data_IF_619498323422
#
_entry.id   IF_619498323422
#
_cell.length_a   1.000
_cell.length_b   1.000
_cell.length_c   1.000
_cell.angle_alpha   90.00
_cell.angle_beta   90.00
_cell.angle_gamma   90.00
#
_symmetry.space_group_name_H-M   'P 1'
#
loop_
_entity.id
_entity.type
_entity.pdbx_description
1 polymer ?
#
# COMPACT_ATOMS: atom_id res chain seq x y z
N UNK A 1 -9.83 -2.32 -8.81
CA UNK A 1 -9.46 -2.98 -9.98
C UNK A 1 -10.24 -4.29 -10.13
N UNK A 2 -10.96 -4.84 -8.88
CA UNK A 2 -11.18 -6.34 -9.15
C UNK A 2 -9.94 -7.66 -9.59
N UNK A 3 -9.25 -7.43 -9.60
CA UNK A 3 -8.27 -8.59 -9.48
C UNK A 3 -7.90 -9.56 -8.82
N UNK A 4 -8.10 -10.63 -8.81
CA UNK A 4 -7.71 -11.77 -7.79
C UNK A 4 -5.88 -11.56 -7.66
N UNK A 5 -5.54 -11.43 -6.79
CA UNK A 5 -4.30 -11.54 -6.67
C UNK A 5 -3.52 -13.33 -6.86
N UNK A 6 -2.73 -13.53 -7.63
CA UNK A 6 -2.24 -14.73 -7.69
C UNK A 6 -0.93 -15.16 -7.69
N UNK A 7 0.38 -14.15 -7.74
CA UNK A 7 1.19 -14.14 -7.15
C UNK A 7 2.34 -12.89 -6.87
N UNK A 8 3.04 -12.44 -5.96
CA UNK A 8 3.99 -11.72 -5.17
C UNK A 8 5.15 -11.94 -5.67
N UNK A 9 5.82 -10.97 -5.93
CA UNK A 9 7.32 -10.72 -6.07
C UNK A 9 8.02 -9.43 -5.54
N UNK A 10 9.32 -9.18 -4.95
CA UNK A 10 9.97 -8.22 -4.36
C UNK A 10 11.21 -7.89 -5.26
N UNK A 11 11.66 -6.54 -4.56
CA UNK A 11 13.01 -5.77 -4.76
C UNK A 11 13.44 -5.59 -4.09
N UNK A 12 14.71 -6.09 -3.08
CA UNK A 12 14.99 -5.87 -2.25
C UNK A 12 16.45 -5.24 -2.03
N UNK A 13 17.17 -4.22 -1.80
CA UNK A 13 18.57 -3.24 -1.47
C UNK A 13 18.89 -3.42 -0.15
N UNK A 14 19.55 -3.86 0.25
CA UNK A 14 20.49 -3.91 1.55
C UNK A 14 21.76 -2.96 1.92
N UNK A 15 21.83 -2.26 2.68
CA UNK A 15 23.61 -2.10 3.19
C UNK A 15 24.36 -3.33 2.62
N UNK A 16 26.15 -2.85 3.36
CA UNK A 16 26.77 -3.90 3.58
C UNK A 16 26.89 -5.00 4.32
N UNK A 17 27.06 -6.03 4.19
CA UNK A 17 27.01 -7.23 4.94
C UNK A 17 27.44 -7.22 6.57
N UNK A 18 28.86 -6.52 6.64
CA UNK A 18 29.11 -5.84 7.85
C UNK A 18 28.40 -4.80 8.98
N UNK A 19 27.52 -4.11 7.91
CA UNK A 19 26.97 -3.05 8.23
C UNK A 19 26.28 -3.06 9.65
N UNK A 20 26.55 -2.73 10.75
CA UNK A 20 25.84 -3.18 12.17
C UNK A 20 24.19 -3.53 11.58
N UNK A 21 23.60 -2.73 11.25
CA UNK A 21 22.31 -2.93 11.10
C UNK A 21 21.26 -3.89 9.99
N UNK A 22 22.54 -3.91 8.47
CA UNK A 22 22.31 -5.05 7.74
C UNK A 22 21.56 -6.18 8.07
N UNK A 23 21.92 -6.88 8.69
CA UNK A 23 21.49 -8.35 9.15
C UNK A 23 20.53 -8.52 9.89
N UNK A 24 19.68 -7.16 10.88
CA UNK A 24 18.57 -7.20 11.33
C UNK A 24 17.49 -6.48 9.97
N UNK A 25 17.71 -5.74 9.38
CA UNK A 25 17.26 -5.59 7.93
C UNK A 25 16.42 -6.41 7.51
N UNK A 26 17.62 -6.94 6.70
CA UNK A 26 17.02 -8.73 6.09
C UNK A 26 16.27 -9.58 6.60
N UNK A 27 16.83 -9.74 7.79
CA UNK A 27 15.90 -10.79 8.70
C UNK A 27 14.46 -10.29 9.31
N UNK A 28 14.23 -8.86 9.00
CA UNK A 28 12.58 -8.56 9.64
C UNK A 28 12.13 -8.30 8.32
N UNK A 29 12.23 -7.63 7.36
CA UNK A 29 11.82 -7.68 6.06
C UNK A 29 11.35 -9.10 5.59
N UNK A 30 12.36 -9.83 5.15
CA UNK A 30 11.78 -11.14 4.42
C UNK A 30 10.92 -11.56 5.27
N UNK A 31 11.46 -11.82 7.02
CA UNK A 31 10.00 -12.44 7.73
C UNK A 31 8.60 -11.55 8.15
N UNK A 32 8.66 -10.40 7.54
CA UNK A 32 7.35 -9.93 7.10
C UNK A 32 6.88 -10.27 5.98
N UNK A 33 7.09 -9.89 4.92
CA UNK A 33 6.71 -10.45 3.82
C UNK A 33 6.70 -12.06 4.12
N UNK A 34 6.94 -13.03 4.14
CA UNK A 34 6.54 -14.29 4.58
C UNK A 34 5.43 -14.60 5.30
N UNK A 35 5.84 -13.90 6.22
CA UNK A 35 4.38 -13.81 7.67
C UNK A 35 3.01 -13.14 7.10
N UNK A 36 3.16 -12.20 6.11
CA UNK A 36 1.67 -11.59 5.64
C UNK A 36 1.32 -12.05 4.27
N UNK A 37 2.43 -12.95 3.33
CA UNK A 37 2.38 -13.41 2.11
C UNK A 37 1.25 -15.11 2.09
N UNK A 38 2.40 -15.23 3.45
CA UNK A 38 1.90 -16.85 3.48
C UNK A 38 0.58 -16.41 4.31
N UNK A 39 -0.03 -16.15 5.28
CA UNK A 39 -1.23 -16.16 5.95
C UNK A 39 -2.05 -15.77 4.93
N UNK A 40 -2.11 -14.53 4.15
CA UNK A 40 -2.53 -13.93 3.50
C UNK A 40 -2.70 -14.73 2.15
N UNK A 41 -2.01 -15.98 1.70
CA UNK A 41 -2.18 -16.94 0.65
C UNK A 41 -1.91 -16.82 -0.62
N UNK A 42 -0.66 -16.04 -1.07
CA UNK A 42 -0.36 -15.36 -2.58
C UNK A 42 1.18 -15.78 -2.58
N UNK A 43 1.66 -16.60 -3.22
CA UNK A 43 2.74 -17.08 -3.03
C UNK A 43 3.64 -16.36 -3.81
N UNK A 44 4.65 -15.72 -3.01
CA UNK A 44 5.97 -14.79 -3.40
C UNK A 44 7.02 -15.78 -4.19
N UNK A 45 6.09 -15.83 -6.02
CA UNK A 45 7.57 -16.24 -6.48
C UNK A 45 8.65 -16.03 -7.03
N UNK A 46 9.00 -15.00 -6.80
CA UNK A 46 10.21 -14.41 -7.29
C UNK A 46 10.71 -13.20 -6.89
N UNK A 47 12.02 -12.07 -7.55
CA UNK A 47 12.72 -11.14 -6.51
C UNK A 47 13.84 -10.83 -7.14
N UNK A 48 14.31 -10.06 -6.82
CA UNK A 48 16.02 -9.47 -6.67
C UNK A 48 16.13 -8.79 -5.24
N UNK A 49 17.66 -9.98 -4.72
CA UNK A 49 18.11 -9.03 -3.66
C UNK A 49 19.76 -8.56 -4.18
N UNK A 50 20.09 -7.35 -3.91
CA UNK A 50 20.89 -6.68 -3.80
C UNK A 50 21.29 -6.03 -2.71
N UNK A 51 22.89 -5.91 -2.09
CA UNK A 51 23.72 -4.99 -1.47
C UNK A 51 24.92 -4.30 -2.01
N UNK A 52 24.51 -2.71 -1.23
CA UNK A 52 25.28 -2.07 -1.60
C UNK A 52 25.63 -0.88 -0.75
N UNK A 53 26.86 -0.75 -0.13
CA UNK A 53 27.19 0.52 0.31
C UNK A 53 25.70 1.68 0.45
N UNK A 54 25.17 2.57 -0.50
CA UNK A 54 24.54 2.91 -0.79
C UNK A 54 23.29 2.68 0.06
N UNK A 55 22.66 1.81 0.66
CA UNK A 55 21.82 1.77 1.09
C UNK A 55 21.84 1.20 2.87
N UNK A 56 23.39 1.65 3.13
CA UNK A 56 23.33 1.84 4.66
C UNK A 56 22.92 2.41 5.13
N UNK A 57 22.11 3.52 4.67
CA UNK A 57 21.33 4.52 5.32
C UNK A 57 20.10 3.63 5.59
N UNK A 58 19.19 3.92 4.04
CA UNK A 58 18.04 3.93 3.50
C UNK A 58 18.26 2.33 3.06
N UNK A 59 17.75 1.43 3.26
CA UNK A 59 16.98 0.08 2.30
C UNK A 59 16.16 0.60 1.72
N UNK A 60 15.86 -0.26 0.60
CA UNK A 60 14.89 -0.10 -0.59
C UNK A 60 13.89 -1.42 -0.27
N UNK A 61 12.51 -1.50 -0.21
CA UNK A 61 11.74 -2.47 0.10
C UNK A 61 10.73 -2.40 -0.97
N UNK A 62 10.68 -3.07 -1.75
CA UNK A 62 9.83 -2.99 -3.00
C UNK A 62 9.11 -4.39 -3.00
N UNK A 63 7.96 -4.08 -2.99
CA UNK A 63 6.83 -5.12 -3.03
C UNK A 63 6.05 -5.34 -4.30
N UNK A 64 5.73 -6.47 -4.82
CA UNK A 64 5.05 -6.41 -6.36
C UNK A 64 3.66 -7.15 -6.17
N UNK A 65 3.12 -6.74 -6.70
CA UNK A 65 1.78 -8.00 -6.64
C UNK A 65 1.02 -8.34 -8.14
N UNK A 66 0.79 -9.27 -8.88
CA UNK A 66 0.15 -9.51 -10.00
C UNK A 66 -1.60 -10.23 -9.54
N UNK A 67 -2.23 -9.70 -10.26
CA UNK A 67 -3.54 -10.13 -9.96
C UNK A 67 -4.40 -10.32 -11.64
N UNK A 68 -5.10 -11.31 -11.68
CA UNK A 68 -6.17 -11.63 -12.90
C UNK A 68 -7.65 -11.02 -12.76
N UNK A 69 -7.95 -10.21 -13.51
CA UNK A 69 -9.29 -9.79 -13.57
C UNK A 69 -9.95 -10.16 -14.94
N UNK A 70 -11.03 -10.57 -15.00
CA UNK A 70 -11.94 -9.90 -16.46
C UNK A 70 -11.22 -8.70 -16.98
N UNK A 71 -11.16 -8.84 -18.55
CA UNK A 71 -11.44 -7.43 -19.23
C UNK A 71 -12.11 -6.76 -19.03
N UNK A 72 -13.40 -7.00 -19.06
CA UNK A 72 -15.14 -6.27 -19.36
C UNK A 72 -15.28 -5.90 -17.86
N UNK A 73 -14.42 -7.00 -16.41
CA UNK A 73 -15.05 -6.43 -15.13
C UNK A 73 -13.79 -5.38 -14.37
N UNK A 74 -13.55 -4.32 -15.11
CA UNK A 74 -12.17 -3.45 -14.59
C UNK A 74 -13.40 -2.71 -13.65
N UNK A 75 -12.97 -2.73 -12.31
CA UNK A 75 -13.63 -1.25 -11.70
C UNK A 75 -12.45 -0.39 -11.18
N UNK A 76 -12.83 0.75 -11.54
CA UNK A 76 -12.67 2.32 -11.41
C UNK A 76 -12.96 3.08 -9.90
N UNK A 77 -11.94 3.94 -9.62
CA UNK A 77 -12.30 4.43 -8.36
C UNK A 77 -13.29 6.21 -8.88
N UNK A 78 -13.08 6.27 -9.48
CA UNK A 78 -14.05 7.65 -10.30
C UNK A 78 -15.76 7.39 -9.61
N UNK A 79 -15.86 8.36 -8.97
CA UNK A 79 -17.03 8.73 -8.49
C UNK A 79 -18.20 8.84 -9.58
N UNK A 80 -19.40 8.11 -9.82
CA UNK A 80 -20.34 8.12 -11.18
C UNK A 80 -21.35 9.54 -10.96
N UNK A 81 -21.37 9.96 -9.87
CA UNK A 81 -22.34 10.75 -9.60
C UNK A 81 -22.60 11.81 -8.33
N UNK A 82 -23.26 12.40 -8.08
CA UNK A 82 -24.04 12.95 -6.63
C UNK A 82 -24.60 11.96 -6.01
N UNK A 83 -24.80 12.15 -4.87
CA UNK A 83 -26.09 11.57 -3.82
C UNK A 83 -25.69 9.98 -3.61
N UNK A 84 -24.64 9.30 -4.03
CA UNK A 84 -24.13 8.18 -3.32
C UNK A 84 -24.04 8.10 -2.28
N UNK A 85 -24.13 7.02 -1.62
CA UNK A 85 -23.23 6.49 -0.29
C UNK A 85 -22.27 6.11 -0.49
N UNK A 86 -21.66 6.69 0.62
CA UNK A 86 -19.87 6.61 0.49
C UNK A 86 -20.02 5.30 1.86
N UNK A 87 -19.19 4.14 1.54
CA UNK A 87 -19.35 2.82 2.09
C UNK A 87 -18.01 2.50 3.18
N UNK A 88 -17.65 2.53 4.58
CA UNK A 88 -16.46 2.00 4.88
C UNK A 88 -16.59 0.79 5.32
N UNK A 89 -15.43 0.09 4.56
CA UNK A 89 -15.81 -1.83 4.91
C UNK A 89 -13.62 -2.44 5.49
N UNK A 90 -14.11 -3.25 5.79
CA UNK A 90 -12.51 -3.59 6.79
C UNK A 90 -12.37 -3.57 7.90
N UNK A 91 -11.45 -3.32 8.18
CA UNK A 91 -10.20 -3.59 9.55
C UNK A 91 -11.59 -2.23 10.70
N UNK A 92 -11.20 -1.50 11.55
CA UNK A 92 -11.52 -0.39 12.20
C UNK A 92 -10.13 0.61 12.40
N UNK A 93 -10.66 1.71 12.30
CA UNK A 93 -9.84 2.79 12.26
C UNK A 93 -9.31 3.43 13.53
N UNK A 94 -7.38 3.65 13.86
CA UNK A 94 -7.08 3.48 15.20
C UNK A 94 -5.93 4.45 15.01
N UNK A 95 -4.92 5.12 16.00
CA UNK A 95 -4.05 5.85 15.80
C UNK A 95 -2.79 5.17 15.09
N UNK A 96 -2.77 5.08 13.97
CA UNK A 96 -1.44 3.96 13.29
C UNK A 96 -1.21 4.59 12.00
N UNK A 97 0.22 5.00 11.95
CA UNK A 97 0.98 5.79 11.00
C UNK A 97 0.59 7.12 10.78
N UNK A 98 0.11 7.96 11.67
CA UNK A 98 -0.22 9.23 11.57
C UNK A 98 1.11 10.04 11.17
N UNK A 99 0.84 10.31 10.00
CA UNK A 99 2.46 11.57 9.44
C UNK A 99 2.95 10.71 8.78
N UNK A 100 2.52 9.33 8.46
CA UNK A 100 3.38 8.45 8.10
C UNK A 100 4.13 9.17 6.49
N UNK A 101 3.04 8.98 5.94
CA UNK A 101 2.99 10.17 4.44
C UNK A 101 4.03 11.10 4.48
N UNK A 102 3.88 12.44 5.32
CA UNK A 102 4.38 13.09 6.10
C UNK A 102 6.50 12.98 5.97
N UNK A 103 6.40 11.82 7.09
CA UNK A 103 7.46 11.27 7.46
C UNK A 103 8.15 10.54 6.46
N UNK A 104 7.65 10.02 5.62
CA UNK A 104 8.58 9.29 4.42
C UNK A 104 8.81 10.40 3.33
N UNK A 105 8.32 11.64 3.47
CA UNK A 105 8.95 12.32 2.37
C UNK A 105 9.87 13.19 2.91
N UNK A 106 10.07 12.95 4.41
CA UNK A 106 11.23 14.15 5.02
C UNK A 106 12.71 13.56 4.78
N UNK A 107 13.53 14.47 4.80
CA UNK A 107 14.98 13.88 4.99
C UNK A 107 15.08 13.46 5.77
N UNK A 108 15.85 11.90 6.18
CA UNK A 108 16.11 10.91 7.24
C UNK A 108 17.19 11.74 7.74
N UNK A 109 17.43 12.67 8.99
CA UNK A 109 18.35 12.64 9.31
C UNK A 109 18.82 12.11 10.78
N UNK A 110 19.97 12.03 11.79
CA UNK A 110 20.24 11.57 13.06
C UNK A 110 19.54 11.79 13.60
N UNK A 111 18.41 12.88 13.86
CA UNK A 111 17.26 13.07 14.92
C UNK A 111 16.01 12.47 14.49
N UNK A 112 15.86 11.71 13.37
CA UNK A 112 14.75 10.89 12.82
C UNK A 112 14.52 9.65 13.35
N UNK A 113 15.45 9.34 14.29
CA UNK A 113 15.38 7.81 14.84
C UNK A 113 14.52 8.30 16.09
N UNK A 114 14.14 9.45 16.31
CA UNK A 114 13.63 9.36 17.55
C UNK A 114 11.74 9.61 17.53
N UNK A 115 11.96 9.83 16.33
CA UNK A 115 10.12 9.97 15.71
C UNK A 115 9.97 8.54 15.08
N UNK A 116 9.62 7.18 15.70
CA UNK A 116 8.77 6.07 15.46
C UNK A 116 7.36 6.52 15.61
N UNK A 117 6.53 6.70 14.37
CA UNK A 117 5.53 6.89 14.24
C UNK A 117 4.45 5.21 14.87
N UNK A 118 3.28 5.30 15.44
CA UNK A 118 2.87 3.98 15.58
C UNK A 118 2.97 3.16 14.54
N UNK A 119 3.96 1.74 14.82
CA UNK A 119 4.33 0.99 14.11
C UNK A 119 2.98 0.61 13.23
N UNK A 120 2.85 0.74 12.13
CA UNK A 120 1.92 -0.12 11.58
C UNK A 120 2.07 -1.87 11.48
N UNK A 121 0.93 -2.50 12.03
CA UNK A 121 1.05 -3.78 12.05
C UNK A 121 0.53 -4.18 10.95
N UNK A 122 0.06 -5.00 10.22
CA UNK A 122 -0.83 -5.65 9.24
C UNK A 122 -1.70 -6.82 10.02
N UNK A 123 -2.92 -7.11 9.44
CA UNK A 123 -3.72 -8.32 9.51
C UNK A 123 -3.97 -9.04 8.62
N UNK A 124 -2.98 -9.72 7.71
CA UNK A 124 -3.00 -10.95 7.11
C UNK A 124 -4.81 -11.76 6.61
N UNK A 125 -5.07 -11.94 8.01
CA UNK A 125 -6.52 -12.88 7.98
C UNK A 125 -7.29 -11.46 7.96
N UNK A 126 -7.02 -10.36 8.56
CA UNK A 126 -8.56 -9.36 8.16
C UNK A 126 -8.69 -9.25 6.90
N UNK A 127 -7.16 -9.10 6.22
CA UNK A 127 -6.83 -8.60 4.28
C UNK A 127 -7.20 -9.60 3.44
N UNK A 128 -7.54 -11.26 4.14
CA UNK A 128 -7.85 -12.47 3.12
C UNK A 128 -9.46 -12.15 3.07
N UNK A 129 -10.01 -11.81 4.17
CA UNK A 129 -11.21 -11.73 4.19
C UNK A 129 -11.65 -10.95 3.56
N UNK A 130 -11.11 -9.80 3.45
CA UNK A 130 -11.16 -8.11 2.76
C UNK A 130 -11.47 -8.63 1.32
N UNK A 131 -10.36 -9.54 1.34
CA UNK A 131 -10.09 -9.87 -0.70
C UNK A 131 -11.77 -10.50 -1.09
N UNK A 132 -11.81 -11.25 -0.11
CA UNK A 132 -12.81 -12.47 -0.62
C UNK A 132 -14.33 -11.43 -1.01
N UNK A 133 -14.35 -10.74 0.57
CA UNK A 133 -15.78 -10.15 0.43
C UNK A 133 -15.36 -8.93 -0.57
N UNK A 134 -14.67 -8.13 -0.98
CA UNK A 134 -14.31 -7.45 -1.76
C UNK A 134 -14.69 -7.94 -3.12
N UNK A 135 -14.14 -9.17 -3.95
CA UNK A 135 -14.85 -9.61 -4.77
C UNK A 135 -15.89 -10.38 -4.79
N UNK A 136 -16.55 -10.52 -3.82
CA UNK A 136 -17.72 -11.25 -3.70
C UNK A 136 -18.79 -10.00 -4.35
N UNK A 137 -18.61 -8.99 -3.45
CA UNK A 137 -19.33 -7.31 -3.56
C UNK A 137 -19.51 -7.08 -5.34
N UNK A 138 -17.97 -7.09 -5.68
CA UNK A 138 -17.66 -7.13 -7.09
C UNK A 138 -18.44 -7.75 -7.84
N UNK A 139 -18.71 -9.04 -8.13
CA UNK A 139 -19.40 -9.61 -8.78
C UNK A 139 -21.34 -9.38 -8.48
N UNK A 140 -21.66 -8.89 -7.27
CA UNK A 140 -22.57 -8.75 -7.10
C UNK A 140 -23.20 -7.44 -8.06
N UNK A 141 -22.29 -6.75 -8.59
CA UNK A 141 -22.69 -5.38 -9.27
C UNK A 141 -22.99 -4.33 -8.39
N UNK A 142 -22.97 -4.57 -6.94
CA UNK A 142 -23.26 -3.52 -5.86
C UNK A 142 -22.27 -2.49 -6.16
N UNK A 143 -20.94 -2.42 -6.63
CA UNK A 143 -19.80 -1.36 -6.77
C UNK A 143 -20.14 -0.14 -7.66
N UNK A 144 -20.08 1.12 -7.45
CA UNK A 144 -20.01 1.24 -8.47
C UNK A 144 -18.57 2.87 -8.53
N UNK A 145 -17.99 3.03 -7.90
CA UNK A 145 -16.85 3.19 -7.24
C UNK A 145 -16.53 2.66 -6.15
N UNK A 146 -14.29 2.17 -6.14
CA UNK A 146 -13.92 1.54 -4.94
C UNK A 146 -12.56 2.12 -4.91
N UNK A 147 -11.87 2.42 -3.73
CA UNK A 147 -10.90 2.68 -3.31
C UNK A 147 -10.36 1.70 -2.16
N UNK A 148 -8.68 1.40 -2.26
CA UNK A 148 -8.12 0.75 -1.27
C UNK A 148 -7.58 2.80 -0.51
N UNK A 149 -7.41 2.15 1.39
CA UNK A 149 -7.08 3.42 2.07
C UNK A 149 -5.72 3.09 2.13
N UNK A 150 -4.26 3.81 2.23
CA UNK A 150 -3.22 3.72 1.90
C UNK A 150 -3.11 4.84 2.93
N UNK A 151 -1.41 5.93 2.47
CA UNK A 151 -1.36 6.82 2.80
C UNK A 151 -2.22 8.15 3.02
N UNK A 152 -1.79 8.83 4.13
CA UNK A 152 -2.95 9.79 4.70
C UNK A 152 -4.76 9.29 4.56
N UNK A 153 -4.77 8.11 4.32
CA UNK A 153 -6.45 7.08 4.83
C UNK A 153 -7.28 7.73 4.78
N UNK A 154 -8.24 7.82 5.06
CA UNK A 154 -9.33 8.24 4.89
C UNK A 154 -9.46 9.49 3.33
N UNK A 155 -8.82 10.43 3.96
CA UNK A 155 -8.54 12.07 3.17
C UNK A 155 -8.12 11.88 1.98
N UNK A 156 -7.19 10.85 1.61
CA UNK A 156 -6.54 10.54 0.26
C UNK A 156 -7.82 9.65 -0.88
N UNK A 157 -8.19 8.63 0.44
CA UNK A 157 -9.09 8.01 -0.72
C UNK A 157 -10.36 8.80 -1.07
N UNK A 158 -10.61 9.28 -0.37
CA UNK A 158 -12.69 10.17 -0.12
C UNK A 158 -11.84 11.24 -1.62
N UNK A 159 -11.01 11.70 -0.89
CA UNK A 159 -10.67 13.28 -2.02
C UNK A 159 -10.68 12.58 -3.50
N UNK A 160 -9.28 11.45 -3.20
CA UNK A 160 -8.89 10.62 -5.38
C UNK A 160 -10.49 10.66 -5.54
N UNK A 161 -11.57 9.98 -5.02
CA UNK A 161 -12.80 9.45 -5.48
C UNK A 161 -13.72 10.64 -5.92
N UNK A 162 -13.69 11.78 -5.21
CA UNK A 162 -14.93 12.58 -5.23
C UNK A 162 -13.96 13.35 -6.77
N UNK A 163 -13.20 14.08 -6.55
CA UNK A 163 -12.27 14.70 -7.61
C UNK A 163 -11.91 14.41 -9.12
N UNK A 164 -11.61 12.88 -9.28
CA UNK A 164 -11.64 12.02 -10.39
C UNK A 164 -12.89 11.68 -11.31
N UNK A 165 -14.41 11.78 -10.09
CA UNK A 165 -15.53 11.55 -10.73
C UNK A 165 -16.29 13.03 -10.63
N UNK A 166 -15.33 14.40 -10.54
CA UNK A 166 -15.68 15.75 -10.41
C UNK A 166 -17.28 15.76 -9.83
N UNK A 167 -17.09 15.05 -8.28
CA UNK A 167 -18.35 15.32 -7.70
C UNK A 167 -17.59 15.89 -5.76
N UNK A 168 -18.73 16.60 -5.44
CA UNK A 168 -17.72 16.59 -3.50
C UNK A 168 -18.20 15.72 -2.59
N UNK A 169 -17.68 15.43 -1.76
CA UNK A 169 -17.84 14.09 -0.66
C UNK A 169 -18.33 14.76 0.50
N UNK A 170 -18.91 14.20 1.45
CA UNK A 170 -19.34 14.83 2.99
C UNK A 170 -19.12 13.84 3.74
N UNK A 171 -17.99 13.85 4.51
CA UNK A 171 -18.08 12.33 5.32
C UNK A 171 -18.93 12.86 7.00
N UNK A 172 -19.04 11.51 7.46
CA UNK A 172 -19.12 11.84 9.17
C UNK A 172 -18.66 10.53 9.49
N UNK A 173 -18.02 11.30 10.50
CA UNK A 173 -17.20 10.37 11.51
C UNK A 173 -17.28 9.86 12.61
N UNK A 174 -18.21 10.49 12.73
CA UNK A 174 -19.30 9.75 14.25
C UNK A 174 -19.62 7.62 13.69
N UNK A 175 -20.04 7.88 12.64
CA UNK A 175 -20.41 6.80 11.29
C UNK A 175 -19.07 6.01 11.43
N UNK A 176 -17.84 6.45 11.27
CA UNK A 176 -16.37 5.47 11.13
C UNK A 176 -16.22 4.34 12.27
N UNK A 177 -16.13 3.43 12.15
CA UNK A 177 -14.90 2.22 12.66
C UNK A 177 -14.31 2.36 13.35
N UNK A 178 -14.37 2.75 14.79
CA UNK A 178 -12.77 3.08 15.52
C UNK A 178 -12.37 1.85 16.76
N UNK A 179 -11.35 1.81 16.64
CA UNK A 179 -10.99 0.87 17.68
C UNK A 179 -10.57 1.77 19.26
N UNK A 180 -10.30 2.72 18.79
CA UNK A 180 -9.93 3.41 20.25
C UNK A 180 -11.31 5.01 20.38
N UNK A 181 -11.39 5.23 21.91
CA UNK A 181 -12.30 5.92 22.22
C UNK A 181 -11.96 7.19 22.10
N UNK A 182 -12.44 8.25 21.80
CA UNK A 182 -11.68 9.82 22.07
C UNK A 182 -10.94 10.05 20.58
N UNK A 183 -10.84 9.54 19.97
CA UNK A 183 -10.06 10.05 18.26
C UNK A 183 -10.29 11.19 18.02
N UNK A 184 -10.12 12.06 17.68
CA UNK A 184 -10.14 13.32 16.95
C UNK A 184 -10.35 13.39 15.79
N UNK A 185 -11.02 14.06 14.96
CA UNK A 185 -11.17 13.98 13.73
C UNK A 185 -10.28 14.22 13.24
N UNK A 186 -8.88 14.50 13.28
CA UNK A 186 -7.33 14.94 12.48
C UNK A 186 -7.33 13.56 12.57
N UNK A 187 -6.99 12.76 13.67
CA UNK A 187 -6.20 11.27 14.05
C UNK A 187 -7.22 10.49 12.96
N UNK A 188 -8.61 10.23 12.80
CA UNK A 188 -9.63 9.26 12.17
C UNK A 188 -9.19 9.39 10.71
N UNK A 189 -9.31 10.86 9.96
CA UNK A 189 -9.00 11.42 9.08
C UNK A 189 -7.30 11.11 8.05
N UNK A 190 -6.57 11.37 9.02
CA UNK A 190 -5.04 10.98 8.68
C UNK A 190 -4.22 9.46 8.87
N UNK A 191 -5.93 8.60 10.26
CA UNK A 191 -4.85 7.33 10.42
C UNK A 191 -4.51 6.23 8.88
N UNK A 192 -3.69 5.60 8.98
CA UNK A 192 -2.99 4.57 8.21
C UNK A 192 -3.10 3.77 8.93
N UNK A 193 -4.06 3.08 9.60
CA UNK A 193 -4.58 1.75 9.64
C UNK A 193 -5.23 1.08 8.60
N UNK A 194 -4.36 -0.45 8.28
CA UNK A 194 -4.19 -0.89 7.30
C UNK A 194 -5.74 -2.30 7.03
N UNK A 195 -5.49 -2.50 6.21
CA UNK A 195 -7.17 -3.79 5.74
C UNK A 195 -8.20 -3.03 5.82
N UNK A 196 -8.51 -1.24 4.63
CA UNK A 196 -9.68 -0.78 4.69
C UNK A 196 -9.62 -0.47 3.58
N UNK A 197 -10.91 -0.46 3.04
CA UNK A 197 -11.35 0.23 1.68
C UNK A 197 -13.05 1.00 2.18
N UNK A 198 -12.79 1.83 0.92
CA UNK A 198 -13.94 2.47 0.56
C UNK A 198 -14.26 2.56 -0.67
N UNK A 199 -15.83 2.37 -0.65
CA UNK A 199 -16.68 2.11 -2.03
C UNK A 199 -17.76 3.25 -1.91
N UNK A 200 -18.36 3.29 -3.36
CA UNK A 200 -19.53 3.74 -3.68
C UNK A 200 -20.53 2.79 -3.91
N UNK A 201 -22.07 2.70 -3.16
CA UNK A 201 -22.41 1.34 -3.57
C UNK A 201 -23.72 1.56 -4.02
N UNK A 202 -24.21 0.67 -4.88
CA UNK A 202 -26.00 1.07 -5.84
C UNK A 202 -26.62 1.02 -4.93
N UNK A 203 -27.42 2.29 -4.26
CA UNK A 203 -28.93 2.36 -2.62
C UNK A 203 -29.55 0.95 -3.13
N UNK A 204 -29.93 0.44 -4.51
CA UNK A 204 -31.04 -0.78 -4.59
C UNK A 204 -29.84 -1.72 -3.84
N UNK A 205 -28.60 -1.67 -3.85
CA UNK A 205 -27.94 -2.97 -3.45
C UNK A 205 -27.10 -3.18 -2.44
N UNK A 206 -27.78 -2.23 -1.52
CA UNK A 206 -26.89 -2.11 -0.03
C UNK A 206 -27.05 -2.87 1.09
N UNK A 207 -28.79 -3.50 0.81
CA UNK A 207 -28.82 -4.83 1.89
C UNK A 207 -28.02 -5.77 1.31
N UNK A 208 -27.62 -6.56 0.14
CA UNK A 208 -26.83 -7.29 -0.04
C UNK A 208 -25.46 -7.52 0.39
N UNK A 209 -25.19 -6.27 0.04
CA UNK A 209 -23.40 -5.26 -0.23
C UNK A 209 -23.34 -5.94 1.64
N UNK A 210 -24.42 -5.41 2.03
CA UNK A 210 -23.95 -5.68 4.18
C UNK A 210 -24.50 -6.75 4.25
N UNK A 211 -25.31 -7.79 3.43
CA UNK A 211 -24.79 -9.54 3.99
C UNK A 211 -23.43 -10.50 3.41
N UNK A 212 -23.04 -9.59 2.55
CA UNK A 212 -22.05 -10.31 2.76
C UNK A 212 -20.64 -10.14 3.27
N UNK A 213 -20.55 -8.65 3.57
CA UNK A 213 -19.74 -8.01 4.59
C UNK A 213 -19.74 -8.65 6.32
N UNK A 214 -21.23 -9.03 6.65
CA UNK A 214 -21.41 -9.62 7.46
C UNK A 214 -21.04 -11.43 7.57
N UNK A 215 -21.45 -12.11 6.42
CA UNK A 215 -20.57 -13.43 6.04
C UNK A 215 -19.46 -13.23 5.96
N UNK A 216 -18.59 -12.72 5.87
CA UNK A 216 -16.84 -12.20 5.81
C UNK A 216 -16.83 -11.81 7.14
N UNK A 217 -17.75 -11.58 8.09
CA UNK A 217 -17.09 -10.73 9.70
C UNK A 217 -16.26 -9.65 9.41
N UNK A 218 -16.86 -8.83 9.11
CA UNK A 218 -15.96 -7.27 8.92
C UNK A 218 -17.01 -6.50 8.81
N UNK A 219 -16.27 -5.11 9.41
CA UNK A 219 -17.21 -3.91 9.57
C UNK A 219 -17.65 -3.10 8.26
N UNK A 220 -18.83 -2.59 8.35
CA UNK A 220 -19.52 -2.13 6.86
C UNK A 220 -20.48 -0.92 7.48
N UNK A 221 -20.08 -0.14 7.03
CA UNK A 221 -20.73 1.44 7.39
C UNK A 221 -21.14 2.56 6.17
N UNK A 222 -22.05 3.08 6.93
CA UNK A 222 -22.12 4.26 5.94
C UNK A 222 -22.16 5.33 6.22
N UNK A 223 -20.81 5.99 5.82
CA UNK A 223 -19.90 7.23 6.19
C UNK A 223 -20.04 8.54 5.77
N UNK A 224 -21.10 8.46 4.58
CA UNK A 224 -21.36 9.63 4.08
C UNK A 224 -21.56 9.46 2.88
N UNK A 225 -21.63 10.73 1.87
CA UNK A 225 -22.38 10.44 0.42
C UNK A 225 -21.22 11.60 -0.82
N UNK A 226 -21.86 11.40 -1.83
CA UNK A 226 -21.15 12.42 -3.01
C UNK A 226 -21.85 13.20 -3.18
N UNK A 227 -21.58 14.55 -3.21
CA UNK A 227 -22.76 16.04 -3.32
C UNK A 227 -21.91 16.58 -4.62
N UNK A 228 -22.82 17.28 -5.24
CA UNK A 228 -22.69 18.45 -6.53
C UNK A 228 -21.77 19.48 -6.45
N UNK A 229 -21.58 19.92 -5.16
CA UNK A 229 -20.72 21.35 -4.71
C UNK A 229 -19.56 21.24 -4.73
N UNK A 230 -18.68 20.25 -5.37
CA UNK A 230 -17.14 19.83 -4.73
C UNK A 230 -16.46 20.25 -3.85
N UNK A 231 -17.54 19.79 -3.21
CA UNK A 231 -16.75 20.68 -1.84
C UNK A 231 -16.04 19.27 -0.82
N UNK A 232 -15.17 19.42 -0.07
CA UNK A 232 -14.86 18.23 0.78
C UNK A 232 -15.22 18.22 1.86
N UNK A 233 -16.41 17.71 2.43
CA UNK A 233 -16.63 18.50 4.19
C UNK A 233 -16.65 17.32 4.66
N UNK A 234 -15.73 17.60 6.35
CA UNK A 234 -15.78 16.31 7.42
C UNK A 234 -16.66 16.86 8.56
N UNK A 235 -17.45 15.78 9.26
CA UNK A 235 -18.38 16.11 10.36
C UNK A 235 -17.89 15.28 11.40
N UNK A 236 -18.35 15.97 11.99
CA UNK A 236 -17.91 15.16 14.01
C UNK A 236 -18.53 15.85 14.74
N UNK A 237 -19.18 15.10 15.70
CA UNK A 237 -20.20 15.70 16.54
C UNK A 237 -21.37 16.44 16.35
N UNK A 238 -21.82 16.38 15.05
CA UNK A 238 -22.30 16.84 14.26
C UNK A 238 -22.01 18.77 13.77
N UNK A 239 -20.83 19.11 13.98
CA UNK A 239 -19.93 20.03 13.38
C UNK A 239 -19.01 19.73 12.22
N UNK A 240 -18.52 20.74 11.63
CA UNK A 240 -17.83 20.89 10.41
C UNK A 240 -16.13 20.86 11.10
N UNK A 241 -15.70 19.82 11.25
CA UNK A 241 -14.23 20.01 11.24
C UNK A 241 -13.30 20.51 10.05
N UNK A 242 -13.77 19.62 9.41
CA UNK A 242 -12.95 20.60 7.17
C UNK A 242 -14.18 20.82 6.46
N UNK A 243 -14.16 21.82 5.48
CA UNK A 243 -14.48 22.27 4.45
C UNK A 243 -13.58 23.08 3.42
N UNK A 244 -13.22 22.09 2.20
CA UNK A 244 -11.84 22.49 1.27
C UNK A 244 -12.62 21.78 -0.29
N UNK A 245 -12.21 22.94 -1.17
CA UNK A 245 -12.14 22.81 -2.28
C UNK A 245 -11.69 21.49 -2.88
N UNK A 246 -12.42 20.31 -3.17
CA UNK A 246 -11.92 18.97 -3.49
C UNK A 246 -10.96 18.70 -4.50
N UNK A 247 -11.28 19.81 -5.72
CA UNK A 247 -10.27 19.54 -6.70
C UNK A 247 -8.85 20.12 -6.34
N UNK A 248 -8.83 21.26 -5.84
CA UNK A 248 -7.38 21.56 -5.28
C UNK A 248 -6.72 20.65 -4.58
N UNK A 249 -7.36 19.40 -3.59
CA UNK A 249 -7.12 18.64 -2.61
C UNK A 249 -6.31 17.53 -3.51
N UNK A 250 -7.60 17.10 -4.30
CA UNK A 250 -6.98 15.95 -5.51
C UNK A 250 -5.96 16.03 -6.77
N UNK A 251 -6.47 17.30 -7.22
CA UNK A 251 -5.85 17.56 -9.40
C UNK A 251 -4.98 18.44 -9.14
N UNK A 252 -5.21 19.32 -8.41
CA UNK A 252 -4.37 20.92 -8.52
C UNK A 252 -3.32 21.01 -7.80
N UNK A 253 -2.52 20.08 -7.05
CA UNK A 253 -1.30 20.33 -6.79
C UNK A 253 0.02 20.89 -7.42
N UNK A 254 0.55 21.75 -6.98
CA UNK A 254 1.58 22.60 -7.61
C UNK A 254 3.24 21.78 -8.10
N UNK A 255 3.55 21.88 -9.16
CA UNK A 255 3.93 21.09 -9.90
C UNK A 255 5.35 21.67 -9.79
N UNK A 256 6.63 21.00 -9.21
CA UNK A 256 7.67 22.26 -9.85
C UNK A 256 8.90 21.39 -10.60
N UNK A 257 8.87 22.38 -11.64
CA UNK A 257 9.85 22.04 -12.26
C UNK A 257 11.54 22.72 -11.86
N UNK A 258 12.53 21.74 -11.46
CA UNK A 258 13.69 21.95 -11.27
C UNK A 258 14.47 21.88 -11.66
N UNK A 259 15.75 22.53 -12.02
CA UNK A 259 16.87 22.63 -13.14
C UNK A 259 17.44 21.05 -12.79
N UNK A 260 17.81 20.29 -14.16
CA UNK A 260 18.55 19.44 -13.23
C UNK A 260 20.18 19.55 -14.39
N UNK A 261 20.73 19.18 -13.92
CA UNK A 261 22.18 18.93 -14.66
C UNK A 261 22.29 17.46 -15.55
N UNK A 262 22.84 17.91 -16.88
CA UNK A 262 23.12 16.98 -17.82
C UNK A 262 23.86 16.09 -17.28
N UNK A 263 22.96 14.64 -16.49
CA UNK A 263 23.94 13.06 -16.06
C UNK A 263 24.68 13.32 -17.32
N UNK A 264 26.29 13.35 -16.71
CA UNK A 264 27.11 12.97 -18.06
C UNK A 264 26.96 10.91 -18.02
N UNK A 265 26.79 10.59 -19.21
CA UNK A 265 26.73 9.28 -19.27
C UNK A 265 27.91 8.76 -18.50
N UNK A 266 27.64 7.97 -18.35
CA UNK A 266 28.52 6.77 -17.22
C UNK A 266 29.41 6.68 -18.30
N UNK A 267 31.06 6.52 -17.92
CA UNK A 267 31.97 6.63 -19.13
C UNK A 267 32.21 5.26 -18.96
N UNK A 268 32.14 4.63 -20.75
CA UNK A 268 32.26 3.11 -20.95
C UNK A 268 32.89 2.62 -20.32
N UNK A 269 33.38 1.56 -20.14
CA UNK A 269 33.63 0.70 -19.13
C UNK A 269 35.18 0.28 -20.32
N UNK A 270 36.33 0.35 -19.93
CA UNK A 270 37.42 0.40 -21.31
C UNK A 270 37.70 -1.30 -20.98
N UNK A 271 37.10 -1.98 -21.71
CA UNK A 271 37.29 -3.68 -21.89
C UNK A 271 38.59 -4.11 -21.38
N UNK A 272 39.35 -3.22 -22.34
CA UNK A 272 40.66 -3.37 -22.68
C UNK A 272 42.00 -3.28 -21.56
N UNK A 273 41.72 -2.37 -20.81
CA UNK A 273 42.21 -2.15 -19.10
C UNK A 273 42.07 -2.80 -18.29
N UNK A 274 41.03 -3.98 -18.38
CA UNK A 274 40.55 -4.75 -17.16
C UNK A 274 41.78 -6.01 -17.26
N UNK A 275 42.23 -5.92 -15.82
CA UNK A 275 43.10 -7.36 -16.03
C UNK A 275 42.50 -8.65 -15.13
N UNK A 276 42.39 -9.67 -16.08
CA UNK A 276 41.90 -10.50 -15.94
C UNK A 276 42.96 -11.66 -14.89
N UNK A 277 42.38 -11.85 -13.49
CA UNK A 277 42.54 -12.63 -12.45
C UNK A 277 43.50 -13.99 -13.22
N UNK A 278 44.52 -13.77 -12.62
CA UNK A 278 45.47 -14.86 -13.33
C UNK A 278 45.11 -16.39 -12.67
N UNK A 279 44.32 -16.71 -11.79
CA UNK A 279 44.10 -17.71 -10.88
C UNK A 279 42.17 -17.64 -11.26
N UNK A 280 41.45 -18.32 -12.29
CA UNK A 280 40.06 -17.89 -12.60
C UNK A 280 39.40 -18.72 -11.64
N UNK A 281 40.10 -19.48 -11.06
CA UNK A 281 39.33 -20.69 -10.22
C UNK A 281 38.97 -20.13 -8.83
N UNK A 282 39.92 -19.66 -8.44
CA UNK A 282 39.93 -19.03 -7.13
C UNK A 282 38.72 -17.54 -7.85
N UNK A 283 38.91 -16.69 -8.61
CA UNK A 283 38.14 -15.67 -8.67
C UNK A 283 36.69 -15.99 -8.52
N UNK A 284 36.10 -17.48 -9.93
CA UNK A 284 34.96 -17.69 -9.74
C UNK A 284 34.12 -18.46 -8.56
N UNK A 285 35.33 -18.42 -7.76
CA UNK A 285 34.79 -18.97 -5.93
C UNK A 285 34.61 -17.98 -5.45
N UNK A 286 35.48 -16.93 -5.36
CA UNK A 286 35.27 -15.52 -4.51
C UNK A 286 33.72 -14.68 -5.31
N UNK A 287 33.73 -14.77 -6.83
CA UNK A 287 32.55 -14.36 -6.83
C UNK A 287 31.59 -15.19 -6.40
N UNK A 288 31.43 -16.98 -6.71
CA UNK A 288 30.09 -17.56 -6.02
C UNK A 288 30.16 -17.39 -4.27
N UNK A 289 30.92 -16.85 -3.78
CA UNK A 289 30.97 -16.82 -2.91
C UNK A 289 30.52 -15.45 -1.98
N UNK A 290 30.25 -14.18 -3.25
CA UNK A 290 29.64 -12.82 -2.50
C UNK A 290 28.16 -12.78 -2.52
N UNK A 291 28.18 -11.95 -2.02
CA UNK A 291 26.83 -11.29 -1.37
C UNK A 291 25.79 -11.31 -2.77
N UNK A 292 25.98 -10.77 -3.97
CA UNK A 292 25.42 -10.70 -5.34
C UNK A 292 25.24 -11.73 -6.11
N UNK A 293 25.96 -13.20 -6.36
CA UNK A 293 26.10 -14.24 -6.47
C UNK A 293 25.92 -15.61 -5.74
N UNK A 294 25.53 -15.29 -4.25
CA UNK A 294 25.64 -16.29 -3.66
C UNK A 294 23.83 -17.13 -3.53
N UNK A 295 23.00 -18.06 -3.29
CA UNK A 295 22.02 -18.32 -3.47
C UNK A 295 21.30 -17.56 -2.42
N UNK A 296 20.14 -17.29 -3.06
CA UNK A 296 18.59 -16.77 -2.38
C UNK A 296 18.25 -17.60 -2.01
N UNK A 297 18.36 -19.27 -1.59
CA UNK A 297 17.72 -20.09 -1.14
C UNK A 297 16.94 -19.78 0.39
N UNK A 298 17.40 -18.94 1.08
CA UNK A 298 17.44 -18.89 2.82
C UNK A 298 16.18 -17.86 2.44
N UNK A 299 16.25 -16.95 1.87
CA UNK A 299 14.93 -15.99 1.74
C UNK A 299 13.80 -16.37 0.98
N UNK A 300 13.90 -17.44 -0.07
CA UNK A 300 12.73 -17.91 -0.82
C UNK A 300 11.89 -18.56 -0.19
N UNK A 301 12.94 -19.98 0.26
CA UNK A 301 12.16 -21.02 1.05
C UNK A 301 11.34 -20.05 2.69
N UNK A 302 11.40 -18.97 2.90
CA UNK A 302 10.53 -18.69 3.92
C UNK A 302 9.34 -18.41 3.45
N UNK A 303 9.19 -18.32 2.16
CA UNK A 303 7.45 -17.78 1.06
C UNK A 303 6.91 -19.08 0.72
N UNK A 304 5.56 -18.96 1.08
CA UNK A 304 4.77 -20.61 0.38
C UNK A 304 5.03 -19.59 -1.43
N UNK A 305 5.19 -21.27 -2.08
CA UNK A 305 4.99 -20.93 -3.67
C UNK A 305 3.84 -22.00 -3.70
N UNK A 306 2.97 -23.02 -3.20
CA UNK A 306 2.49 -23.89 -3.85
C UNK A 306 1.02 -23.62 -3.07
N UNK A 307 0.46 -22.61 -2.61
CA UNK A 307 -0.81 -22.16 -1.94
C UNK A 307 -1.23 -21.52 -3.44
N UNK A 308 -2.57 -22.26 -3.68
CA UNK A 308 -3.61 -21.81 -4.90
C UNK A 308 -3.44 -23.14 -6.19
N UNK A 309 -2.41 -24.23 -5.79
CA UNK A 309 -1.88 -25.08 -6.77
C UNK A 309 -2.02 -24.45 -8.63
N UNK A 310 -1.24 -23.43 -8.44
CA UNK A 310 -1.81 -22.03 -9.46
C UNK A 310 0.24 -21.76 -10.04
N UNK A 311 0.83 -22.22 -9.18
CA UNK A 311 2.38 -21.88 -9.49
C UNK A 311 2.91 -23.48 -10.38
N UNK A 312 3.87 -23.15 -11.11
CA UNK A 312 4.27 -24.39 -11.86
C UNK A 312 5.89 -24.14 -12.13
#
# INVERSE_FOLDING_TARGET
MGARPVAAMNALFFGEADHPRTRHLVNGVVAGISSYGNAFGVPTVGGMVSFDKSYNGNCLVNAFAVGIAERDAIFYSAAPGPDLPVIYFGARTGRDGIHGASMASAEFDDESEAKRPTVQVGDPFTEKRLLEATLELMASGAVLAIQDMGAAGLTCSAVEMGAKGDVGVTLDLDAIPTREAGMSAYEIMLSESQERMLALIDPKKFTRAREIFAKWDLDFAEVGKTTEDLRFVVKMGGEVAADLPIKELGDEAPEYSRPRADRTKVPALDVKRLKLPKDLKAATLTMLASLELSSRRPIYEQYDYLIGNHTL
#
